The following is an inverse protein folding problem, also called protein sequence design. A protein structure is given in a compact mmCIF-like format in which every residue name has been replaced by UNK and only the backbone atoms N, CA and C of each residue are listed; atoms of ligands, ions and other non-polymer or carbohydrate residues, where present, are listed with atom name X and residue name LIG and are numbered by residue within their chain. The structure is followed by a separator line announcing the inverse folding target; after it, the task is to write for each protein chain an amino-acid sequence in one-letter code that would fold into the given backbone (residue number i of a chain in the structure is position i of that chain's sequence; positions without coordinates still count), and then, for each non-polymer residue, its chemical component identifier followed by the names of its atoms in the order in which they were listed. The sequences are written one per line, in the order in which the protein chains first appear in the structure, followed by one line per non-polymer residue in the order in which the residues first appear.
data_IF_317011215107
#
_entry.id   IF_317011215107
#
_cell.length_a   1.000
_cell.length_b   1.000
_cell.length_c   1.000
_cell.angle_alpha   90.00
_cell.angle_beta   90.00
_cell.angle_gamma   90.00
#
_symmetry.space_group_name_H-M   'P 1'
#
loop_
_entity.id
_entity.type
_entity.pdbx_description
1 polymer ?
#
# COMPACT_ATOMS: atom_id res chain seq x y z
N UNK A 1 -43.01 11.74 -1.83
CA UNK A 1 -41.70 11.11 -2.29
C UNK A 1 -40.24 11.76 -2.03
N UNK A 2 -40.22 13.25 -2.29
CA UNK A 2 -39.39 14.22 -2.38
C UNK A 2 -38.90 14.15 -0.79
N UNK A 3 -39.61 14.49 -0.02
CA UNK A 3 -39.02 14.38 1.62
C UNK A 3 -38.68 13.32 1.94
N UNK A 4 -38.98 12.02 1.99
CA UNK A 4 -38.81 11.09 1.76
C UNK A 4 -37.09 10.69 1.88
N UNK A 5 -37.27 10.79 0.12
CA UNK A 5 -35.38 11.04 -0.91
C UNK A 5 -34.75 11.52 -0.25
N UNK A 6 -35.00 12.92 0.12
CA UNK A 6 -33.63 14.02 1.15
C UNK A 6 -33.32 13.38 2.64
N UNK A 7 -34.31 12.67 3.35
CA UNK A 7 -34.31 12.52 4.34
C UNK A 7 -32.85 11.24 4.31
N UNK A 8 -33.54 9.87 3.57
CA UNK A 8 -32.86 9.07 2.99
C UNK A 8 -30.98 9.41 2.65
N UNK A 9 -30.93 10.54 2.32
CA UNK A 9 -29.98 11.27 0.96
C UNK A 9 -29.39 11.70 2.39
N UNK A 10 -29.73 12.43 3.47
CA UNK A 10 -28.71 13.02 4.62
C UNK A 10 -28.26 11.80 5.73
N UNK A 11 -29.27 10.73 5.50
CA UNK A 11 -28.80 9.82 6.66
C UNK A 11 -27.72 8.92 5.82
N UNK A 12 -27.51 8.78 4.83
CA UNK A 12 -26.78 8.20 3.54
C UNK A 12 -25.01 9.09 3.86
N UNK A 13 -25.58 10.48 3.71
CA UNK A 13 -24.38 11.49 3.95
C UNK A 13 -23.75 11.16 5.31
N UNK A 14 -24.05 11.17 6.14
CA UNK A 14 -23.57 11.24 7.35
C UNK A 14 -23.07 9.88 8.00
N UNK A 15 -23.29 8.66 7.54
CA UNK A 15 -22.98 7.54 7.70
C UNK A 15 -21.42 7.70 6.98
N UNK A 16 -21.48 7.62 5.62
CA UNK A 16 -20.26 8.26 5.17
C UNK A 16 -19.19 9.47 5.54
N UNK A 17 -19.86 10.22 6.60
CA UNK A 17 -19.08 11.42 6.91
C UNK A 17 -18.35 10.58 8.44
N UNK A 18 -18.88 9.44 9.59
CA UNK A 18 -18.71 8.84 10.45
C UNK A 18 -17.61 7.77 9.89
N UNK A 19 -17.83 7.02 9.04
CA UNK A 19 -16.84 6.11 8.28
C UNK A 19 -15.38 7.20 8.01
N UNK A 20 -15.71 7.81 7.15
CA UNK A 20 -14.58 8.66 6.96
C UNK A 20 -14.38 9.32 8.06
N UNK A 21 -14.43 9.65 8.84
CA UNK A 21 -13.73 9.94 10.52
C UNK A 21 -12.75 9.02 11.14
N UNK A 22 -13.32 8.16 11.40
CA UNK A 22 -12.91 6.32 11.88
C UNK A 22 -12.08 5.99 11.36
N UNK A 23 -11.84 6.46 9.36
CA UNK A 23 -10.75 5.92 8.70
C UNK A 23 -9.48 6.73 8.71
N UNK A 24 -9.77 8.65 8.73
CA UNK A 24 -8.83 9.57 8.79
C UNK A 24 -8.11 8.80 10.40
N UNK A 25 -9.16 8.59 11.72
CA UNK A 25 -8.14 8.51 12.57
C UNK A 25 -6.95 7.10 12.32
N UNK A 26 -7.56 6.60 11.79
CA UNK A 26 -6.81 5.57 11.91
C UNK A 26 -5.32 5.40 11.16
N UNK A 27 -5.66 5.71 9.51
CA UNK A 27 -4.68 6.71 9.22
C UNK A 27 -3.58 7.30 9.73
N UNK A 28 -3.95 8.26 10.41
CA UNK A 28 -3.42 9.19 11.16
C UNK A 28 -2.24 8.37 12.03
N UNK A 29 -3.19 8.15 13.18
CA UNK A 29 -2.61 7.02 14.04
C UNK A 29 -1.53 6.21 13.58
N UNK A 30 -1.78 5.62 12.74
CA UNK A 30 -0.58 4.61 12.20
C UNK A 30 0.48 4.76 11.35
N UNK A 31 0.27 6.17 10.58
CA UNK A 31 1.35 6.73 10.32
C UNK A 31 2.18 7.74 11.23
N UNK A 32 1.54 8.29 12.69
CA UNK A 32 2.23 8.63 13.42
C UNK A 32 2.96 8.12 14.68
N UNK A 33 2.72 7.01 14.86
CA UNK A 33 3.51 5.37 15.05
C UNK A 33 4.03 4.79 14.28
N UNK A 34 3.89 5.12 12.97
CA UNK A 34 5.57 4.11 12.26
C UNK A 34 6.77 5.66 11.87
N UNK A 35 6.11 7.27 12.60
CA UNK A 35 7.15 8.21 12.28
C UNK A 35 7.95 8.01 13.47
N UNK A 36 7.41 8.18 14.45
CA UNK A 36 7.77 7.68 15.89
C UNK A 36 8.86 6.43 15.96
N UNK A 37 8.67 5.46 15.15
CA UNK A 37 9.30 4.16 14.84
C UNK A 37 10.51 4.81 13.95
N UNK A 38 10.41 5.21 12.81
CA UNK A 38 11.21 5.83 11.73
C UNK A 38 12.19 6.98 12.48
N UNK A 39 12.02 7.69 13.00
CA UNK A 39 12.41 8.96 14.03
C UNK A 39 13.56 8.37 14.87
N UNK A 40 13.33 7.42 15.67
CA UNK A 40 13.69 6.60 17.04
C UNK A 40 14.85 5.49 15.80
N UNK A 41 15.26 5.25 14.74
CA UNK A 41 15.87 4.38 14.04
C UNK A 41 16.67 5.44 13.36
N UNK A 42 16.54 6.97 13.21
CA UNK A 42 17.07 7.80 12.48
C UNK A 42 18.15 8.16 13.74
N UNK A 43 17.82 8.35 14.71
CA UNK A 43 18.07 8.37 16.12
C UNK A 43 19.39 7.49 16.04
N UNK A 44 19.06 6.44 16.44
CA UNK A 44 19.72 5.08 16.66
C UNK A 44 20.93 4.59 16.12
N UNK A 45 20.44 5.32 14.47
CA UNK A 45 21.67 4.81 13.63
C UNK A 45 22.97 6.20 13.56
N UNK A 46 22.59 7.34 14.81
CA UNK A 46 23.59 8.31 14.31
C UNK A 46 25.08 7.79 15.21
N UNK A 47 24.80 6.73 16.72
CA UNK A 47 25.67 6.97 17.60
C UNK A 47 26.02 5.89 18.57
N UNK A 48 25.55 4.61 18.20
CA UNK A 48 25.49 3.36 19.39
C UNK A 48 25.17 2.20 19.10
N UNK A 49 24.87 1.30 17.81
CA UNK A 49 24.37 -0.49 17.50
C UNK A 49 25.09 -0.55 16.37
N UNK A 50 25.97 -1.90 16.17
CA UNK A 50 26.88 -2.22 15.37
C UNK A 50 25.32 -2.89 14.62
N UNK A 51 25.72 -3.01 13.22
CA UNK A 51 24.78 -3.92 12.33
C UNK A 51 24.72 -5.30 12.93
N UNK A 52 23.28 -5.85 13.10
CA UNK A 52 23.14 -7.26 13.29
C UNK A 52 23.61 -7.95 11.95
N UNK A 53 25.06 -8.60 12.32
CA UNK A 53 25.50 -9.56 11.04
C UNK A 53 24.98 -11.08 11.48
N UNK A 54 24.50 -11.59 10.21
CA UNK A 54 24.37 -13.05 10.27
C UNK A 54 25.57 -13.68 9.77
N UNK A 55 25.92 -14.45 9.63
CA UNK A 55 26.65 -15.65 8.97
C UNK A 55 25.57 -16.64 8.24
N UNK A 56 25.81 -16.84 6.73
CA UNK A 56 25.03 -17.95 6.55
C UNK A 56 25.94 -18.87 5.76
N UNK A 57 25.72 -20.45 6.40
CA UNK A 57 26.78 -21.26 6.28
C UNK A 57 26.87 -21.65 4.65
N UNK A 58 27.42 -22.35 3.85
CA UNK A 58 27.44 -22.65 2.59
C UNK A 58 26.40 -23.67 2.66
N UNK A 59 25.95 -23.75 1.32
CA UNK A 59 24.72 -24.77 0.98
C UNK A 59 24.55 -25.14 -0.71
N UNK A 60 24.47 -26.25 -0.81
CA UNK A 60 24.04 -26.59 -2.34
C UNK A 60 22.70 -26.71 -2.55
N UNK A 61 22.14 -26.49 -3.82
CA UNK A 61 20.81 -26.43 -4.10
C UNK A 61 20.83 -27.66 -4.90
N UNK A 62 20.35 -28.78 -5.22
CA UNK A 62 20.27 -30.21 -5.52
C UNK A 62 19.50 -29.87 -6.88
N UNK A 63 18.32 -29.14 -6.99
CA UNK A 63 17.29 -29.17 -8.22
C UNK A 63 18.43 -28.43 -9.79
N UNK A 64 19.20 -27.56 -8.87
CA UNK A 64 19.93 -26.69 -10.29
C UNK A 64 21.39 -26.45 -9.94
N UNK A 65 21.86 -27.79 -8.78
CA UNK A 65 23.31 -28.01 -8.87
C UNK A 65 24.06 -26.49 -8.64
N UNK A 66 23.57 -26.03 -7.88
CA UNK A 66 24.32 -24.97 -7.23
C UNK A 66 24.53 -24.97 -5.70
N UNK A 67 26.47 -24.41 -6.00
CA UNK A 67 27.30 -24.28 -4.60
C UNK A 67 27.16 -22.95 -4.23
N UNK A 68 27.05 -22.61 -2.85
CA UNK A 68 27.17 -21.38 -2.39
C UNK A 68 28.03 -21.14 -1.40
N UNK A 69 29.39 -20.87 -1.37
CA UNK A 69 30.38 -20.75 -0.42
C UNK A 69 29.33 -20.02 0.87
N UNK A 70 30.05 -19.71 2.20
CA UNK A 70 29.15 -18.86 3.44
C UNK A 70 29.18 -17.25 3.17
N UNK A 71 28.54 -16.60 3.97
CA UNK A 71 28.42 -15.50 3.01
C UNK A 71 27.86 -14.74 4.37
N UNK A 72 27.80 -13.39 4.56
CA UNK A 72 27.35 -12.70 5.60
C UNK A 72 26.32 -11.63 5.26
N UNK A 73 25.37 -11.25 5.95
CA UNK A 73 24.00 -10.70 5.64
C UNK A 73 24.22 -9.50 7.49
N UNK A 74 23.92 -8.55 6.55
CA UNK A 74 23.50 -7.18 7.35
C UNK A 74 22.53 -6.96 7.08
N UNK A 75 21.47 -7.08 8.66
CA UNK A 75 20.18 -7.11 8.64
C UNK A 75 20.01 -5.38 8.84
N UNK A 76 19.01 -5.14 8.80
CA UNK A 76 18.14 -3.79 9.37
C UNK A 76 17.99 -3.69 11.09
N UNK A 77 18.37 -2.99 11.76
CA UNK A 77 17.91 -2.74 13.39
C UNK A 77 16.49 -3.09 13.92
N UNK A 78 15.95 -2.31 12.57
CA UNK A 78 14.31 -2.41 12.97
C UNK A 78 13.30 -3.81 13.08
N UNK A 79 14.19 -4.88 12.26
CA UNK A 79 13.51 -6.27 11.97
C UNK A 79 14.92 -7.26 11.51
N UNK A 80 14.24 -8.78 11.64
CA UNK A 80 14.85 -9.95 10.86
C UNK A 80 14.12 -10.10 9.30
N UNK A 81 13.31 -9.47 9.29
CA UNK A 81 12.93 -9.97 7.83
C UNK A 81 13.88 -9.44 6.67
N UNK A 82 13.80 -8.15 6.55
CA UNK A 82 14.43 -7.24 5.71
C UNK A 82 15.96 -7.21 5.73
N UNK A 83 17.12 -7.79 5.06
CA UNK A 83 18.41 -7.11 5.02
C UNK A 83 18.99 -5.74 4.37
N UNK A 84 19.83 -5.19 5.22
CA UNK A 84 20.42 -4.16 5.06
C UNK A 84 21.71 -4.51 3.76
N UNK A 85 22.21 -4.98 3.74
CA UNK A 85 22.96 -5.88 2.89
C UNK A 85 23.19 -7.31 2.52
N UNK A 86 23.65 -8.04 1.44
CA UNK A 86 24.03 -9.18 1.29
C UNK A 86 24.98 -9.34 0.30
N UNK A 87 26.44 -9.85 1.00
CA UNK A 87 27.29 -10.16 0.39
C UNK A 87 27.27 -11.30 -0.45
N UNK A 88 26.93 -11.55 -1.76
CA UNK A 88 26.96 -12.57 -2.11
C UNK A 88 28.09 -13.66 -2.36
N UNK A 89 28.30 -14.77 -2.19
CA UNK A 89 29.82 -15.27 -2.54
C UNK A 89 29.64 -15.49 -4.08
N UNK A 90 30.58 -15.83 -5.08
CA UNK A 90 30.75 -16.35 -5.73
C UNK A 90 30.55 -17.86 -6.25
N UNK A 91 29.76 -17.98 -7.01
CA UNK A 91 28.83 -19.62 -7.28
C UNK A 91 29.21 -20.08 -8.34
N UNK A 92 29.33 -21.39 -8.54
CA UNK A 92 29.14 -21.60 -10.35
C UNK A 92 27.64 -22.38 -10.36
N UNK A 93 27.06 -22.48 -11.44
CA UNK A 93 26.28 -23.31 -11.99
C UNK A 93 26.67 -24.31 -12.58
N UNK A 94 27.01 -25.69 -11.73
CA UNK A 94 27.46 -26.94 -12.24
C UNK A 94 26.91 -27.59 -13.44
N UNK A 95 25.52 -27.23 -13.63
CA UNK A 95 25.63 -27.72 -14.87
C UNK A 95 25.10 -26.76 -17.06
N UNK A 96 25.89 -25.90 -16.45
CA UNK A 96 26.41 -24.96 -17.26
C UNK A 96 27.59 -24.46 -17.65
N UNK A 97 28.81 -24.96 -15.93
CA UNK A 97 30.11 -24.26 -15.96
C UNK A 97 30.16 -22.88 -15.67
N UNK A 98 29.04 -21.93 -16.10
CA UNK A 98 28.76 -20.78 -15.52
C UNK A 98 28.76 -19.98 -14.52
N UNK A 99 29.98 -19.39 -14.07
CA UNK A 99 30.18 -18.38 -12.94
C UNK A 99 29.94 -17.23 -12.50
N UNK A 100 28.77 -17.25 -11.71
CA UNK A 100 28.25 -15.66 -11.11
C UNK A 100 29.56 -15.13 -10.40
N UNK A 101 29.67 -13.63 -10.85
CA UNK A 101 30.79 -13.13 -9.72
C UNK A 101 29.89 -12.88 -8.44
N UNK A 102 30.68 -12.73 -7.51
CA UNK A 102 30.78 -11.79 -5.99
C UNK A 102 30.09 -10.32 -6.48
N UNK A 103 28.71 -10.30 -5.64
CA UNK A 103 28.35 -8.86 -5.41
C UNK A 103 27.83 -8.46 -4.03
N UNK A 104 27.90 -7.25 -3.94
CA UNK A 104 27.18 -6.98 -2.96
C UNK A 104 26.27 -5.88 -3.19
N UNK A 105 24.59 -6.61 -2.70
CA UNK A 105 23.43 -5.87 -2.47
C UNK A 105 23.05 -4.95 -1.36
N UNK A 106 23.26 -3.87 -1.27
CA UNK A 106 22.61 -2.87 -0.56
C UNK A 106 21.41 -2.37 -0.52
N UNK A 107 20.69 -2.52 0.30
CA UNK A 107 19.20 -1.74 0.36
C UNK A 107 19.51 -0.28 0.58
N UNK A 108 18.81 0.82 -0.25
CA UNK A 108 18.80 2.13 0.79
C UNK A 108 17.60 1.99 1.71
N UNK A 109 17.54 2.79 2.61
CA UNK A 109 16.28 3.13 3.68
C UNK A 109 15.28 3.72 3.49
N UNK A 110 14.38 3.07 3.46
CA UNK A 110 13.15 3.20 3.25
C UNK A 110 12.86 4.32 3.83
N UNK A 111 12.55 5.77 3.27
CA UNK A 111 11.57 6.95 3.58
C UNK A 111 10.52 6.73 3.83
N UNK A 112 9.96 7.61 5.23
CA UNK A 112 8.46 7.64 4.90
C UNK A 112 7.99 9.39 4.40
N UNK A 113 6.98 8.53 3.26
CA UNK A 113 6.26 9.62 2.73
C UNK A 113 5.87 10.93 3.67
N UNK A 114 5.36 11.71 3.22
CA UNK A 114 4.64 13.06 3.83
C UNK A 114 3.47 12.66 3.67
N UNK A 115 2.60 12.47 4.86
CA UNK A 115 1.38 12.15 5.04
C UNK A 115 0.54 13.80 4.85
N UNK A 116 -0.03 13.96 3.30
CA UNK A 116 -0.58 15.09 3.26
C UNK A 116 -1.80 14.57 3.06
N UNK A 117 -2.68 15.33 4.57
CA UNK A 117 -4.34 14.96 4.94
C UNK A 117 -5.37 15.70 3.61
N UNK A 118 -5.70 15.52 2.72
CA UNK A 118 -6.48 16.47 2.12
C UNK A 118 -7.68 17.13 3.11
N UNK A 119 -7.80 18.92 3.29
CA UNK A 119 -8.55 19.32 4.06
C UNK A 119 -10.12 19.18 4.20
N UNK A 120 -10.24 19.12 3.04
CA UNK A 120 -12.28 18.28 2.61
C UNK A 120 -12.24 17.64 1.09
N UNK A 121 -12.30 16.44 0.85
CA UNK A 121 -13.15 15.99 0.11
C UNK A 121 -14.73 16.68 0.19
N UNK A 122 -15.11 17.68 -0.15
CA UNK A 122 -16.20 18.12 -0.73
C UNK A 122 -17.08 16.75 -1.71
N UNK A 123 -18.21 16.20 -0.77
CA UNK A 123 -19.10 15.26 -1.57
C UNK A 123 -20.25 15.73 -2.17
N UNK A 124 -20.12 16.62 -2.90
CA UNK A 124 -21.17 17.18 -3.55
C UNK A 124 -22.13 16.11 -4.25
N UNK A 125 -23.50 16.07 -3.89
CA UNK A 125 -24.54 15.36 -4.53
C UNK A 125 -24.34 15.97 -6.04
N UNK A 126 -24.93 14.92 -7.11
CA UNK A 126 -25.27 15.03 -8.21
C UNK A 126 -27.14 15.80 -7.73
N UNK A 127 -27.01 17.25 -8.30
CA UNK A 127 -28.22 18.16 -7.83
C UNK A 127 -29.04 17.40 -9.53
N UNK A 128 -30.38 16.79 -8.46
CA UNK A 128 -31.29 16.09 -8.73
C UNK A 128 -32.59 17.00 -9.19
N UNK A 129 -32.78 17.53 -10.90
CA UNK A 129 -33.49 18.39 -11.39
C UNK A 129 -34.63 17.28 -11.14
N UNK A 130 -35.19 17.89 -10.61
CA UNK A 130 -36.93 17.01 -10.33
C UNK A 130 -36.98 17.34 -12.06
N UNK A 131 -37.31 15.67 -12.59
CA UNK A 131 -37.74 15.60 -14.21
C UNK A 131 -39.10 15.72 -13.59
N UNK A 132 -39.86 16.81 -14.07
CA UNK A 132 -41.29 17.46 -14.13
C UNK A 132 -41.94 16.28 -14.39
N UNK A 133 -42.73 15.23 -13.49
CA UNK A 133 -43.55 14.49 -13.49
C UNK A 133 -44.67 14.85 -14.34
N UNK A 134 -44.53 14.27 -15.48
CA UNK A 134 -45.57 14.36 -16.41
C UNK A 134 -46.91 14.84 -16.08
N UNK A 135 -47.31 15.28 -16.20
CA UNK A 135 -48.88 15.52 -15.54
C UNK A 135 -50.19 14.59 -15.99
N UNK A 136 -49.64 14.41 -17.14
CA UNK A 136 -50.71 13.82 -18.33
C UNK A 136 -49.56 12.40 -18.70
N UNK A 137 -49.72 10.82 -17.96
CA UNK A 137 -49.21 10.03 -18.86
C UNK A 137 -50.05 9.61 -20.10
N UNK A 138 -49.95 9.76 -20.82
CA UNK A 138 -50.50 9.26 -22.17
C UNK A 138 -50.14 8.14 -22.34
N UNK A 139 -50.82 6.98 -22.26
CA UNK A 139 -50.92 5.60 -22.56
C UNK A 139 -51.79 5.42 -23.59
N UNK A 140 -50.80 5.43 -25.06
CA UNK A 140 -51.42 5.39 -26.35
C UNK A 140 -52.51 4.46 -26.51
N UNK A 141 -53.65 4.56 -27.17
CA UNK A 141 -54.28 3.75 -27.50
C UNK A 141 -54.11 3.01 -29.13
N UNK A 142 -53.13 2.02 -28.59
CA UNK A 142 -53.14 1.04 -30.32
C UNK A 142 -52.34 1.86 -31.24
N UNK A 143 -50.62 1.02 -30.97
CA UNK A 143 -50.14 0.87 -32.00
C UNK A 143 -49.81 1.85 -32.87
N UNK A 144 -48.72 2.62 -33.29
CA UNK A 144 -47.87 3.05 -33.90
C UNK A 144 -46.46 4.08 -33.33
N UNK A 145 -45.38 2.76 -33.01
CA UNK A 145 -44.25 3.55 -32.69
C UNK A 145 -43.13 3.31 -34.26
N UNK A 146 -43.19 4.73 -34.60
CA UNK A 146 -42.36 4.82 -35.73
C UNK A 146 -41.40 6.05 -34.68
N UNK A 147 -40.13 5.45 -34.55
CA UNK A 147 -38.84 6.24 -33.76
C UNK A 147 -38.23 7.04 -35.03
N UNK A 148 -38.24 8.68 -35.10
CA UNK A 148 -36.95 9.04 -35.50
C UNK A 148 -36.04 9.61 -34.68
#
# INVERSE_FOLDING_TARGET
FYVYFNHNINSFIRQVEKVREKTFGFVIESYNEAKVKYDEYKVEKSDTKNPRTFQIPGYTIPVVNIEASSFTVEMFPFGYVIPRAINTPTFTILSSGFSVPSYTLVLPIPELPTLHVPKFLELSLPEFKELSIPRNIFIPALGNITYD
#
